data_IF_189609515141
#
_entry.id   IF_189609515141
#
_cell.length_a   1.000
_cell.length_b   1.000
_cell.length_c   1.000
_cell.angle_alpha   90.00
_cell.angle_beta   90.00
_cell.angle_gamma   90.00
#
_symmetry.space_group_name_H-M   'P 1'
#
loop_
_entity.id
_entity.type
_entity.pdbx_description
1 polymer ?
#
# COMPACT_ATOMS: atom_id res chain seq x y z
N UNK A 1 27.47 77.40 -39.09
CA UNK A 1 26.38 77.71 -37.87
C UNK A 1 24.68 77.93 -38.76
N UNK A 2 23.96 77.05 -38.46
CA UNK A 2 22.44 77.01 -37.98
C UNK A 2 22.19 76.16 -38.13
N UNK A 3 21.41 75.36 -37.03
CA UNK A 3 20.61 74.43 -36.43
C UNK A 3 19.32 74.57 -37.42
N UNK A 4 19.00 73.14 -37.37
CA UNK A 4 17.75 73.07 -38.10
C UNK A 4 16.69 71.93 -37.29
N UNK A 5 15.87 72.49 -35.95
CA UNK A 5 15.12 71.67 -35.43
C UNK A 5 14.06 71.09 -36.05
N UNK A 6 13.58 69.61 -35.53
CA UNK A 6 11.97 68.87 -35.68
C UNK A 6 12.10 67.79 -36.24
N UNK A 7 11.23 66.96 -36.29
CA UNK A 7 10.11 66.44 -34.85
C UNK A 7 9.88 65.83 -34.10
N UNK A 8 9.52 65.73 -32.16
CA UNK A 8 9.19 64.95 -32.06
C UNK A 8 7.76 64.08 -32.24
N UNK A 9 7.84 63.21 -32.88
CA UNK A 9 6.66 62.19 -32.51
C UNK A 9 6.78 61.80 -31.24
N UNK A 10 5.93 61.92 -30.61
CA UNK A 10 4.85 61.38 -29.02
C UNK A 10 4.17 60.45 -29.60
N UNK A 11 4.68 59.46 -29.00
CA UNK A 11 4.05 58.11 -28.73
C UNK A 11 2.93 58.37 -27.94
N UNK A 12 1.48 57.83 -28.11
CA UNK A 12 0.69 58.00 -26.94
C UNK A 12 0.76 56.84 -25.98
N UNK A 13 0.81 57.44 -24.69
CA UNK A 13 0.96 56.16 -23.03
C UNK A 13 -0.18 55.62 -23.56
N UNK A 14 0.54 54.32 -23.64
CA UNK A 14 -0.38 52.72 -23.33
C UNK A 14 -0.78 52.85 -21.58
N UNK A 15 -1.95 53.64 -21.74
CA UNK A 15 -2.63 53.28 -20.37
C UNK A 15 -2.97 51.61 -19.98
N UNK A 16 -2.13 50.81 -19.96
CA UNK A 16 -2.80 49.63 -19.21
C UNK A 16 -2.82 49.95 -17.82
N UNK A 17 -3.72 50.52 -17.63
CA UNK A 17 -4.78 50.12 -16.01
C UNK A 17 -5.77 49.01 -16.63
N UNK A 18 -5.39 47.71 -16.03
CA UNK A 18 -6.54 46.95 -15.27
C UNK A 18 -5.83 45.41 -15.28
N UNK A 19 -6.48 44.86 -14.05
CA UNK A 19 -6.27 43.98 -13.49
C UNK A 19 -4.76 43.08 -12.62
N UNK A 20 -4.84 44.24 -10.97
CA UNK A 20 -4.13 43.94 -9.99
C UNK A 20 -5.10 43.78 -9.14
N UNK A 21 -6.43 42.73 -9.09
CA UNK A 21 -7.40 42.55 -8.08
C UNK A 21 -7.44 41.21 -7.31
N UNK A 22 -6.69 40.60 -8.09
CA UNK A 22 -6.46 39.05 -7.12
C UNK A 22 -5.02 38.94 -6.13
N UNK A 23 -4.48 39.59 -5.77
CA UNK A 23 -3.14 39.48 -4.95
C UNK A 23 -3.63 40.17 -3.46
N UNK A 24 -4.69 40.52 -2.85
CA UNK A 24 -4.97 40.80 -2.12
C UNK A 24 -5.26 39.69 -0.97
N UNK A 25 -5.88 38.93 -1.72
CA UNK A 25 -6.81 37.73 -0.88
C UNK A 25 -5.77 36.78 -0.56
N UNK A 26 -4.56 36.40 -0.98
CA UNK A 26 -3.54 36.00 -1.24
C UNK A 26 -2.97 36.10 0.32
N UNK A 27 -2.43 37.60 0.40
CA UNK A 27 -1.70 38.01 1.81
C UNK A 27 -2.21 37.96 3.06
N UNK A 28 -3.36 37.68 3.38
CA UNK A 28 -4.12 37.30 4.46
C UNK A 28 -4.08 36.26 5.08
N UNK A 29 -3.89 34.83 4.40
CA UNK A 29 -3.63 33.75 4.87
C UNK A 29 -2.29 33.49 5.30
N UNK A 30 -1.20 34.19 4.52
CA UNK A 30 0.26 33.96 4.59
C UNK A 30 0.51 34.22 6.15
N UNK A 31 0.46 35.19 6.70
CA UNK A 31 0.15 36.21 7.94
C UNK A 31 0.07 35.09 8.82
N UNK A 32 -1.34 34.39 8.60
CA UNK A 32 -1.80 33.52 9.58
C UNK A 32 -1.01 32.12 9.41
N UNK A 33 -0.39 31.64 8.54
CA UNK A 33 0.01 30.44 8.69
C UNK A 33 1.70 30.66 9.12
N UNK A 34 2.25 31.72 8.75
CA UNK A 34 3.55 32.06 9.19
C UNK A 34 3.78 32.10 10.69
N UNK A 35 2.73 32.66 11.56
CA UNK A 35 2.80 32.93 12.97
C UNK A 35 2.10 31.79 13.82
N UNK A 36 1.65 30.76 12.82
CA UNK A 36 1.17 29.25 13.64
C UNK A 36 2.34 28.27 13.61
N UNK A 37 3.73 28.58 12.70
CA UNK A 37 4.58 27.97 13.22
C UNK A 37 5.49 28.40 13.63
N UNK A 38 5.36 29.76 13.91
CA UNK A 38 6.30 30.53 15.14
C UNK A 38 5.64 30.10 16.80
N UNK A 39 4.64 29.98 16.59
CA UNK A 39 3.77 29.44 17.95
C UNK A 39 4.01 28.04 18.27
N UNK A 40 4.18 26.50 17.70
CA UNK A 40 4.89 25.19 17.92
C UNK A 40 5.87 25.42 17.72
N UNK A 41 6.49 26.24 17.29
CA UNK A 41 8.02 26.26 18.14
C UNK A 41 8.55 26.18 19.82
N UNK A 42 7.40 26.65 20.51
CA UNK A 42 7.40 27.02 21.55
C UNK A 42 7.10 25.96 22.66
N UNK A 43 7.01 25.15 22.25
CA UNK A 43 5.84 24.13 23.35
C UNK A 43 6.80 22.98 23.62
N UNK A 44 7.76 23.02 23.44
CA UNK A 44 8.51 21.34 23.99
C UNK A 44 9.30 21.20 24.84
N UNK A 45 8.84 21.10 26.13
CA UNK A 45 9.36 21.51 27.21
C UNK A 45 8.64 20.32 28.10
N UNK A 46 8.20 18.94 28.08
CA UNK A 46 7.54 18.34 29.69
C UNK A 46 7.89 16.94 28.83
N UNK A 47 7.86 15.71 29.84
CA UNK A 47 8.14 14.41 29.68
C UNK A 47 7.07 14.42 29.74
N UNK A 48 6.57 13.10 28.13
CA UNK A 48 5.20 12.74 28.09
C UNK A 48 5.50 10.93 28.01
N UNK A 49 4.24 10.90 28.71
CA UNK A 49 3.63 9.17 28.64
C UNK A 49 3.44 8.90 27.38
N UNK A 50 3.87 7.83 27.10
CA UNK A 50 4.17 6.70 25.69
C UNK A 50 2.63 7.36 24.47
N UNK A 51 1.41 7.40 25.88
CA UNK A 51 0.39 8.20 24.73
C UNK A 51 0.12 9.26 24.44
N UNK A 52 0.26 10.00 24.58
CA UNK A 52 0.83 11.54 24.03
C UNK A 52 2.06 11.66 23.17
N UNK A 53 3.14 10.74 23.34
CA UNK A 53 3.55 11.07 22.45
C UNK A 53 2.98 10.54 20.81
N UNK A 54 2.45 8.93 21.01
CA UNK A 54 1.63 9.13 19.16
C UNK A 54 0.88 10.14 19.40
N UNK A 55 0.26 10.71 20.18
CA UNK A 55 -0.60 11.93 19.44
C UNK A 55 -0.01 12.97 19.22
N UNK A 56 0.80 13.52 19.82
CA UNK A 56 2.30 14.54 19.37
C UNK A 56 2.77 13.84 18.37
N UNK A 57 2.78 12.97 17.67
CA UNK A 57 3.39 12.78 16.65
C UNK A 57 2.09 12.67 15.38
N UNK A 58 1.17 12.31 15.41
CA UNK A 58 0.05 12.99 14.33
C UNK A 58 -0.24 13.74 14.20
N UNK A 59 -0.07 14.74 15.23
CA UNK A 59 -0.33 16.24 14.97
C UNK A 59 0.80 16.65 14.33
N UNK A 60 2.21 16.30 14.64
CA UNK A 60 3.20 16.88 13.65
C UNK A 60 2.93 16.42 12.44
N UNK A 61 2.81 15.46 12.28
CA UNK A 61 3.02 14.51 10.79
C UNK A 61 1.57 15.64 10.01
N UNK A 62 0.41 15.82 11.02
CA UNK A 62 -0.83 16.76 10.06
C UNK A 62 -0.38 17.71 9.69
N UNK A 63 0.40 19.22 10.47
CA UNK A 63 1.57 19.94 10.48
C UNK A 63 2.49 19.95 9.40
N UNK A 64 2.89 19.40 9.44
CA UNK A 64 3.63 18.41 8.17
C UNK A 64 3.46 18.82 6.76
N UNK A 65 2.29 18.09 6.57
CA UNK A 65 1.74 17.56 5.59
C UNK A 65 0.81 19.10 5.25
N UNK A 66 0.22 20.04 6.30
CA UNK A 66 -0.16 21.52 6.15
C UNK A 66 0.79 22.66 5.55
N UNK A 67 2.08 22.67 5.82
CA UNK A 67 3.15 23.15 5.12
C UNK A 67 3.55 22.80 3.83
N UNK A 68 3.51 21.23 3.78
CA UNK A 68 3.98 20.82 2.89
C UNK A 68 3.18 21.12 1.15
N UNK A 69 1.53 21.20 1.47
CA UNK A 69 0.77 21.36 0.65
C UNK A 69 0.84 22.79 0.06
N UNK A 70 0.84 23.63 1.52
CA UNK A 70 0.83 25.18 0.79
C UNK A 70 2.37 25.36 0.57
N UNK A 71 3.21 24.98 0.99
CA UNK A 71 4.42 25.18 0.12
C UNK A 71 4.46 24.90 -1.50
N UNK A 72 4.14 23.49 -1.48
CA UNK A 72 3.82 23.21 -3.00
C UNK A 72 3.22 23.68 -3.89
N UNK A 73 1.37 24.23 -3.63
CA UNK A 73 0.55 24.83 -4.02
C UNK A 73 1.34 26.20 -4.55
N UNK A 74 2.06 27.17 -3.64
CA UNK A 74 2.19 28.18 -4.07
C UNK A 74 3.21 28.40 -5.09
N UNK A 75 4.42 26.85 -4.53
CA UNK A 75 5.26 26.80 -5.89
C UNK A 75 5.07 26.90 -6.80
N UNK A 76 3.89 25.48 -7.73
CA UNK A 76 3.48 25.29 -8.70
C UNK A 76 2.51 26.25 -9.64
N UNK A 77 1.42 27.10 -8.60
CA UNK A 77 1.07 28.50 -8.68
C UNK A 77 1.94 29.38 -9.25
N UNK A 78 3.01 29.72 -8.55
CA UNK A 78 3.90 30.86 -9.19
C UNK A 78 4.46 30.28 -10.49
N UNK A 79 5.27 28.83 -10.80
CA UNK A 79 5.52 28.49 -12.04
C UNK A 79 4.46 28.72 -13.10
N UNK A 80 2.98 27.95 -12.78
CA UNK A 80 2.24 28.12 -14.09
C UNK A 80 1.64 29.94 -14.12
N UNK A 81 1.73 30.20 -13.17
CA UNK A 81 1.63 32.03 -13.62
C UNK A 81 2.68 32.92 -14.13
N UNK A 82 3.92 32.72 -14.39
CA UNK A 82 5.30 33.07 -14.74
C UNK A 82 5.25 32.60 -16.60
N UNK A 83 4.52 31.49 -16.56
CA UNK A 83 4.90 30.81 -17.90
C UNK A 83 3.49 31.44 -18.72
N UNK A 84 2.34 31.51 -17.72
CA UNK A 84 0.75 32.36 -18.89
C UNK A 84 0.50 31.49 -19.92
N UNK A 85 0.68 29.95 -19.59
CA UNK A 85 -0.05 28.79 -20.76
C UNK A 85 -1.46 28.56 -20.15
N UNK A 86 -2.45 28.53 -20.75
CA UNK A 86 -3.38 28.50 -20.68
C UNK A 86 -4.15 26.90 -20.33
N UNK A 87 -3.01 26.64 -21.18
CA UNK A 87 -3.08 24.49 -20.83
C UNK A 87 -2.94 24.51 -19.92
N UNK A 88 -1.75 25.22 -18.87
CA UNK A 88 -1.26 24.37 -18.13
C UNK A 88 -1.65 24.99 -17.17
N UNK A 89 -2.66 26.54 -16.83
CA UNK A 89 -3.76 26.65 -16.16
C UNK A 89 -4.61 26.00 -15.95
N UNK A 90 -5.79 25.48 -16.79
CA UNK A 90 -6.53 24.65 -16.58
C UNK A 90 -6.80 22.99 -16.34
N UNK A 91 -5.46 22.89 -16.46
CA UNK A 91 -4.82 21.37 -16.23
C UNK A 91 -4.61 21.36 -14.66
N UNK A 92 -3.57 22.36 -13.75
CA UNK A 92 -3.53 22.54 -12.28
C UNK A 92 -4.57 23.34 -12.07
N UNK A 93 -5.76 23.99 -12.48
CA UNK A 93 -6.04 25.07 -11.56
C UNK A 93 -7.36 24.23 -10.44
N UNK A 94 -7.68 23.09 -10.91
CA UNK A 94 -8.67 21.93 -10.45
C UNK A 94 -7.70 21.53 -9.16
N UNK A 95 -6.91 21.07 -9.26
CA UNK A 95 -6.50 20.28 -8.34
C UNK A 95 -5.73 21.17 -7.11
N UNK A 96 -4.81 22.56 -7.34
CA UNK A 96 -4.67 23.63 -6.52
C UNK A 96 -6.25 24.36 -6.21
N UNK A 97 -7.57 24.41 -6.67
CA UNK A 97 -8.49 24.75 -5.36
C UNK A 97 -9.02 23.78 -4.58
N UNK A 98 -8.68 22.24 -4.96
CA UNK A 98 -9.21 20.91 -4.27
C UNK A 98 -8.24 21.09 -3.14
N UNK A 99 -6.84 20.79 -3.27
CA UNK A 99 -5.48 21.08 -2.51
C UNK A 99 -5.60 22.40 -1.50
N UNK A 100 -6.53 23.28 -1.69
CA UNK A 100 -6.78 24.51 -1.12
C UNK A 100 -7.35 24.42 0.27
N UNK A 101 -8.82 24.19 -0.76
CA UNK A 101 -9.93 23.51 0.44
C UNK A 101 -9.64 22.51 1.37
N UNK A 102 -8.51 21.65 1.00
CA UNK A 102 -8.50 20.15 1.89
C UNK A 102 -7.30 20.87 3.34
N UNK A 103 -6.66 21.72 2.35
CA UNK A 103 -5.61 22.34 3.64
C UNK A 103 -6.27 23.30 4.71
N UNK A 104 -7.13 23.88 4.03
CA UNK A 104 -7.94 24.47 4.89
C UNK A 104 -8.83 24.28 5.93
N UNK A 105 -9.42 22.71 5.61
CA UNK A 105 -10.23 21.83 6.62
C UNK A 105 -9.08 21.46 7.60
N UNK A 106 -7.98 20.98 7.10
CA UNK A 106 -6.89 20.58 8.00
C UNK A 106 -6.28 21.38 9.02
N UNK A 107 -6.52 22.66 8.60
CA UNK A 107 -5.80 23.82 9.20
C UNK A 107 -7.22 23.88 10.66
N UNK A 108 -8.07 24.60 10.23
CA UNK A 108 -9.79 24.21 11.17
C UNK A 108 -9.07 22.94 11.91
N UNK A 109 -9.13 21.77 11.81
CA UNK A 109 -9.34 20.63 12.88
C UNK A 109 -7.81 21.03 13.79
N UNK A 110 -7.05 20.89 13.13
CA UNK A 110 -5.63 21.75 13.71
C UNK A 110 -5.84 22.96 14.76
N UNK A 111 -6.64 23.82 14.58
CA UNK A 111 -6.81 25.01 15.71
C UNK A 111 -8.06 24.38 16.63
N UNK A 112 -8.70 23.75 16.14
CA UNK A 112 -10.12 22.90 17.18
C UNK A 112 -9.26 22.17 18.42
N UNK A 113 -8.24 21.44 17.78
CA UNK A 113 -7.58 20.60 18.33
C UNK A 113 -6.73 21.42 20.19
N UNK A 114 -6.56 22.65 19.82
CA UNK A 114 -5.64 23.46 20.79
C UNK A 114 -7.05 23.81 21.19
N UNK A 115 -8.14 23.58 21.42
CA UNK A 115 -9.25 24.16 22.37
C UNK A 115 -10.33 22.88 23.18
N UNK A 116 -10.13 21.67 22.11
CA UNK A 116 -10.78 20.65 22.28
C UNK A 116 -10.25 19.28 22.64
N UNK A 117 -10.72 18.63 23.83
CA UNK A 117 -9.81 17.41 24.08
C UNK A 117 -9.87 16.57 22.62
N UNK A 118 -8.60 16.12 22.28
CA UNK A 118 -7.53 15.11 21.23
C UNK A 118 -8.58 14.45 20.86
N UNK A 119 -9.25 13.34 21.67
CA UNK A 119 -10.09 12.36 21.36
C UNK A 119 -11.27 12.38 21.29
N UNK A 120 -11.77 13.21 20.65
CA UNK A 120 -12.64 13.29 19.77
C UNK A 120 -13.06 14.15 18.42
N UNK A 121 -11.49 14.61 18.05
CA UNK A 121 -11.01 15.70 16.92
C UNK A 121 -9.79 14.28 16.23
N UNK A 122 -9.37 13.55 17.08
CA UNK A 122 -8.18 12.20 16.33
C UNK A 122 -8.84 11.89 15.11
N UNK A 123 -9.59 11.30 14.94
CA UNK A 123 -10.40 10.64 14.04
C UNK A 123 -10.71 11.43 12.75
N UNK A 124 -11.08 12.88 12.86
CA UNK A 124 -11.02 14.17 11.86
C UNK A 124 -9.60 13.99 11.29
N UNK A 125 -8.67 14.05 12.23
CA UNK A 125 -7.22 14.81 11.95
C UNK A 125 -6.60 14.18 11.11
N UNK A 126 -7.36 12.73 11.54
CA UNK A 126 -6.28 11.03 10.37
C UNK A 126 -7.29 11.62 9.14
N UNK A 127 -8.13 11.20 9.24
CA UNK A 127 -8.94 10.96 7.65
C UNK A 127 -8.74 12.74 7.02
N UNK A 128 -8.51 13.77 7.72
CA UNK A 128 -8.11 15.21 7.24
C UNK A 128 -6.74 14.81 6.36
N UNK A 129 -6.00 14.71 7.02
CA UNK A 129 -4.55 14.38 6.60
C UNK A 129 -4.47 13.35 5.63
N UNK A 130 -4.67 12.50 5.92
CA UNK A 130 -4.90 11.05 4.58
C UNK A 130 -5.60 11.52 3.38
N UNK A 131 -6.89 12.98 3.66
CA UNK A 131 -7.39 13.32 2.23
C UNK A 131 -6.44 14.10 1.68
N UNK A 132 -5.47 14.94 2.35
CA UNK A 132 -4.77 16.06 2.50
C UNK A 132 -3.58 15.05 1.54
N UNK A 133 -2.88 13.88 1.22
CA UNK A 133 -2.02 13.73 1.30
C UNK A 133 -2.29 12.69 -0.27
N UNK A 134 -3.31 12.13 -0.21
CA UNK A 134 -4.49 11.35 -1.39
C UNK A 134 -4.30 12.76 -2.53
N UNK A 135 -4.46 14.10 -2.41
CA UNK A 135 -4.78 14.93 -3.15
C UNK A 135 -3.36 15.73 -3.47
N UNK A 136 -2.26 15.78 -2.20
CA UNK A 136 -0.49 15.72 -2.91
C UNK A 136 -0.35 15.06 -3.84
N UNK A 137 -0.84 13.77 -3.80
CA UNK A 137 -0.66 12.62 -4.41
C UNK A 137 -0.66 13.20 -6.41
N UNK A 138 -2.09 13.14 -6.09
CA UNK A 138 -2.85 13.69 -7.62
C UNK A 138 -2.01 15.02 -8.09
N UNK A 139 -1.34 15.61 -7.21
CA UNK A 139 -0.85 17.13 -7.56
C UNK A 139 0.83 16.75 -8.40
N UNK A 140 1.16 16.14 -7.61
CA UNK A 140 2.86 15.17 -7.81
C UNK A 140 2.46 14.59 -9.43
N UNK A 141 1.57 13.96 -9.32
CA UNK A 141 1.10 13.25 -10.56
C UNK A 141 0.87 13.93 -12.02
N UNK A 142 0.12 14.95 -11.55
CA UNK A 142 -0.08 16.17 -12.97
C UNK A 142 0.93 17.18 -13.26
N UNK A 143 1.72 17.21 -11.80
CA UNK A 143 2.76 17.84 -12.52
C UNK A 143 3.93 16.69 -12.98
N UNK A 144 4.54 15.87 -12.77
CA UNK A 144 4.85 14.20 -13.60
C UNK A 144 4.62 14.81 -14.86
N UNK A 145 3.36 14.92 -15.51
CA UNK A 145 2.44 14.13 -16.59
C UNK A 145 2.56 15.55 -17.35
N UNK A 146 2.88 16.61 -16.75
CA UNK A 146 3.08 18.21 -17.29
C UNK A 146 4.77 18.86 -17.33
N UNK A 147 5.61 17.81 -17.04
CA UNK A 147 6.78 18.51 -15.97
C UNK A 147 7.27 18.93 -17.64
N UNK A 148 7.59 18.45 -18.77
CA UNK A 148 8.33 18.50 -19.59
C UNK A 148 7.89 20.33 -20.14
N UNK A 149 6.65 19.97 -20.71
CA UNK A 149 6.08 21.66 -20.66
C UNK A 149 6.25 22.72 -19.87
N UNK A 150 6.22 22.07 -18.31
CA UNK A 150 6.09 23.67 -17.17
C UNK A 150 8.00 23.75 -17.54
N UNK A 151 8.72 22.47 -17.44
CA UNK A 151 10.06 22.93 -17.19
C UNK A 151 10.65 23.76 -18.38
N UNK A 152 10.23 23.64 -19.79
CA UNK A 152 10.49 24.45 -20.75
C UNK A 152 10.10 25.33 -20.48
N UNK A 153 8.92 26.22 -19.97
CA UNK A 153 8.73 27.53 -20.22
C UNK A 153 9.30 28.09 -18.97
N UNK A 154 9.56 27.31 -17.68
CA UNK A 154 10.62 27.99 -16.79
C UNK A 154 12.11 28.41 -16.81
N UNK A 155 12.30 29.32 -15.89
CA UNK A 155 14.08 29.58 -15.68
C UNK A 155 14.17 28.89 -14.89
N UNK A 156 15.88 28.69 -15.09
CA UNK A 156 16.70 27.72 -14.23
C UNK A 156 16.49 27.52 -12.55
N UNK A 157 15.99 29.10 -12.26
CA UNK A 157 15.44 29.40 -10.43
C UNK A 157 14.38 29.24 -10.37
N UNK A 158 13.43 28.96 -11.02
CA UNK A 158 11.97 28.31 -10.60
C UNK A 158 12.38 26.60 -10.98
N UNK A 159 12.74 26.50 -12.06
CA UNK A 159 12.75 24.80 -11.90
C UNK A 159 13.83 24.20 -11.14
N UNK A 160 14.54 24.75 -10.46
CA UNK A 160 15.33 24.33 -9.34
C UNK A 160 14.55 24.26 -7.91
N UNK A 161 13.87 25.71 -7.76
CA UNK A 161 12.77 25.54 -6.87
C UNK A 161 12.09 24.38 -6.65
N UNK A 162 11.29 24.59 -7.97
CA UNK A 162 10.47 23.44 -8.08
C UNK A 162 11.24 22.01 -7.76
N UNK A 163 12.11 21.52 -8.30
CA UNK A 163 12.21 20.42 -8.12
C UNK A 163 12.97 20.02 -6.36
N UNK A 164 13.61 21.09 -5.58
CA UNK A 164 13.73 20.92 -4.51
C UNK A 164 12.32 20.72 -3.60
N UNK A 165 11.22 21.50 -3.95
CA UNK A 165 9.95 21.24 -3.27
C UNK A 165 8.97 19.93 -3.49
N UNK A 166 9.40 19.68 -4.47
CA UNK A 166 8.65 18.10 -4.90
C UNK A 166 9.26 17.57 -4.37
N UNK A 167 10.55 17.15 -4.31
CA UNK A 167 11.26 16.43 -3.40
C UNK A 167 10.48 16.45 -1.81
N UNK A 168 11.44 17.35 -1.42
CA UNK A 168 10.96 17.64 -0.10
C UNK A 168 9.39 17.16 0.12
N UNK A 169 8.41 17.84 -0.51
CA UNK A 169 6.96 17.23 -0.24
C UNK A 169 7.21 15.80 -0.38
N UNK A 170 7.65 15.06 -0.91
CA UNK A 170 7.84 13.50 -1.77
C UNK A 170 7.97 12.94 -0.19
N UNK A 171 9.40 13.47 0.68
CA UNK A 171 10.14 12.79 1.50
C UNK A 171 8.93 13.15 2.83
N UNK A 172 8.20 14.28 2.76
CA UNK A 172 7.28 14.58 3.76
C UNK A 172 6.23 14.16 3.89
N UNK A 173 5.56 13.58 2.93
CA UNK A 173 4.31 13.21 2.72
C UNK A 173 4.87 11.32 2.72
N UNK A 174 5.83 11.13 2.95
CA UNK A 174 6.07 9.68 3.08
C UNK A 174 5.96 9.19 4.51
N UNK A 175 6.73 10.03 5.22
CA UNK A 175 6.97 10.14 6.81
C UNK A 175 5.97 10.00 7.51
N UNK A 176 4.94 11.23 6.98
CA UNK A 176 3.46 11.35 7.29
C UNK A 176 2.36 10.60 7.18
N UNK A 177 3.11 10.00 6.21
CA UNK A 177 1.80 8.50 5.71
C UNK A 177 2.26 7.43 6.41
N UNK A 178 3.59 6.78 6.70
CA UNK A 178 3.92 6.29 8.21
C UNK A 178 3.09 6.13 9.69
N UNK A 179 3.31 7.44 9.62
CA UNK A 179 2.82 8.03 11.07
C UNK A 179 1.20 7.76 10.76
N UNK A 180 0.37 8.09 10.41
CA UNK A 180 -1.22 8.02 10.18
C UNK A 180 -1.52 6.55 9.45
N UNK A 181 -0.78 5.80 8.75
CA UNK A 181 -1.61 5.04 8.22
C UNK A 181 -1.88 3.61 8.97
N UNK A 182 -0.99 3.68 10.34
CA UNK A 182 -1.60 2.11 11.20
C UNK A 182 -3.25 2.35 12.27
N UNK A 183 -3.63 3.77 11.32
CA UNK A 183 -4.94 4.36 12.01
C UNK A 183 -6.12 4.36 10.90
N UNK A 184 -5.73 3.73 9.73
CA UNK A 184 -6.81 4.18 8.70
C UNK A 184 -7.78 3.06 9.01
N UNK A 185 -6.88 1.60 9.12
CA UNK A 185 -7.48 0.53 8.56
C UNK A 185 -8.31 -0.28 9.96
N UNK A 186 -8.08 0.77 11.26
CA UNK A 186 -8.59 -0.32 12.78
C UNK A 186 -9.33 1.12 13.54
N UNK A 187 -10.36 1.25 14.03
CA UNK A 187 -11.09 2.06 14.81
C UNK A 187 -9.96 2.99 15.48
N UNK A 188 -9.55 4.31 15.66
CA UNK A 188 -8.37 4.88 15.65
C UNK A 188 -8.79 4.99 17.14
N UNK A 189 -10.03 5.16 17.65
CA UNK A 189 -10.43 5.52 19.21
C UNK A 189 -9.98 4.28 20.27
N UNK A 190 -10.24 3.35 19.24
CA UNK A 190 -10.27 1.73 20.04
C UNK A 190 -8.27 1.53 19.57
N UNK A 191 -7.33 1.53 19.15
CA UNK A 191 -6.33 1.78 18.91
C UNK A 191 -5.51 2.60 19.86
N UNK A 192 -6.03 3.79 19.94
CA UNK A 192 -5.09 4.14 21.16
C UNK A 192 -5.64 3.64 22.14
N UNK A 193 -7.14 3.53 22.42
CA UNK A 193 -7.21 3.06 23.89
C UNK A 193 -6.82 1.82 24.42
N UNK A 194 -6.57 0.74 23.06
CA UNK A 194 -5.74 -0.33 23.86
C UNK A 194 -4.51 -0.44 24.19
N UNK A 195 -3.58 1.03 23.56
CA UNK A 195 -2.26 1.31 24.04
C UNK A 195 -2.69 2.23 25.57
N UNK A 196 -3.47 2.85 25.40
CA UNK A 196 -3.57 3.13 27.16
C UNK A 196 -4.10 2.00 28.44
N UNK A 197 -4.69 1.20 28.00
CA UNK A 197 -5.54 -0.14 28.57
C UNK A 197 -4.08 -0.91 29.05
N UNK A 198 -3.30 -1.32 28.41
CA UNK A 198 -2.19 -2.21 28.35
C UNK A 198 -0.94 -2.09 29.43
N UNK A 199 -0.94 -0.58 30.39
CA UNK A 199 -0.28 -0.36 30.53
C UNK A 199 -0.42 0.01 32.62
N UNK A 200 -1.79 -0.33 32.66
CA UNK A 200 -2.26 -0.24 33.83
C UNK A 200 -2.18 -1.84 35.32
N UNK A 201 -1.71 -2.67 34.43
CA UNK A 201 -1.00 -3.83 34.74
C UNK A 201 -0.40 -4.62 35.58
N UNK A 202 0.75 -3.31 35.41
CA UNK A 202 2.08 -3.80 36.38
C UNK A 202 2.72 -2.94 37.50
N UNK A 203 1.88 -3.40 38.49
CA UNK A 203 2.71 -2.77 39.92
C UNK A 203 1.56 -3.34 40.74
N UNK A 204 2.15 -4.94 41.33
CA UNK A 204 2.06 -5.04 42.49
C UNK A 204 2.58 -6.69 42.65
N UNK A 205 3.96 -6.62 43.06
CA UNK A 205 4.68 -8.09 43.43
C UNK A 205 4.17 -8.21 45.07
N UNK A 206 3.46 -9.44 45.01
CA UNK A 206 4.06 -9.98 45.95
C UNK A 206 3.79 -11.93 46.03
N UNK A 207 4.54 -12.75 46.47
CA UNK A 207 4.16 -13.77 46.35
C UNK A 207 4.04 -14.77 47.46
N UNK A 208 3.00 -15.42 47.18
CA UNK A 208 2.11 -16.76 47.79
C UNK A 208 1.65 -17.81 47.55
N UNK A 209 2.43 -18.84 47.08
CA UNK A 209 1.82 -20.28 47.22
C UNK A 209 1.06 -20.14 48.74
N UNK A 210 0.31 -21.26 48.84
CA UNK A 210 -0.11 -22.62 48.73
C UNK A 210 -1.38 -23.53 48.34
N UNK A 211 -1.23 -24.74 48.08
CA UNK A 211 -2.41 -25.92 47.99
C UNK A 211 -3.69 -25.86 47.52
N UNK A 212 -3.65 -26.74 46.21
CA UNK A 212 -4.46 -28.04 46.10
C UNK A 212 -6.02 -27.96 46.92
N UNK A 213 -7.21 -27.75 45.49
CA UNK A 213 -7.67 -28.68 46.19
C UNK A 213 -8.64 -29.60 44.50
N UNK A 214 -9.33 -30.63 44.78
CA UNK A 214 -9.14 -31.63 44.34
C UNK A 214 -11.22 -31.58 43.85
N UNK A 215 -12.14 -31.11 43.64
CA UNK A 215 -13.29 -32.04 43.23
C UNK A 215 -13.81 -31.98 41.80
N UNK A 216 -14.80 -32.98 41.62
CA UNK A 216 -15.84 -33.14 40.66
C UNK A 216 -16.56 -32.63 41.15
N UNK A 217 -17.80 -31.94 40.15
CA UNK A 217 -18.57 -32.95 38.69
C UNK A 217 -19.63 -32.29 38.21
N UNK A 218 -20.12 -32.87 37.50
CA UNK A 218 -21.74 -33.12 36.77
C UNK A 218 -22.38 -31.37 36.34
N UNK A 219 -22.12 -31.98 34.64
CA UNK A 219 -23.41 -31.56 33.76
C UNK A 219 -24.85 -30.67 34.37
N UNK A 220 -24.91 -29.88 33.63
CA UNK A 220 -26.50 -28.46 33.84
C UNK A 220 -26.65 -28.95 31.93
N UNK A 221 -27.43 -29.26 31.27
CA UNK A 221 -27.47 -28.96 30.27
C UNK A 221 -28.63 -27.52 30.27
N UNK A 222 -28.60 -26.51 29.69
CA UNK A 222 -29.29 -25.57 29.47
C UNK A 222 -28.91 -24.96 28.37
N UNK A 223 -29.92 -24.80 26.77
CA UNK A 223 -30.33 -24.54 25.80
C UNK A 223 -30.70 -23.24 25.47
N UNK A 224 -29.94 -22.13 24.84
CA UNK A 224 -30.47 -20.98 24.58
C UNK A 224 -29.51 -20.85 23.09
N UNK A 225 -30.21 -20.95 22.43
CA UNK A 225 -29.22 -20.12 21.24
C UNK A 225 -30.52 -18.78 20.98
N UNK A 226 -29.31 -17.72 20.34
CA UNK A 226 -30.51 -16.94 19.70
C UNK A 226 -30.15 -17.05 18.43
N UNK A 227 -30.80 -17.53 17.57
CA UNK A 227 -30.75 -17.94 16.17
C UNK A 227 -31.17 -16.19 15.48
N UNK A 228 -29.74 -16.01 14.91
CA UNK A 228 -29.92 -14.42 13.95
C UNK A 228 -28.77 -14.92 13.10
N UNK A 229 -28.69 -15.71 11.91
CA UNK A 229 -28.23 -15.34 10.92
C UNK A 229 -28.42 -14.06 10.12
N UNK A 230 -27.33 -13.18 9.88
CA UNK A 230 -27.63 -12.23 8.13
C UNK A 230 -26.97 -13.32 7.47
N UNK A 231 -27.94 -13.52 6.64
CA UNK A 231 -28.02 -13.86 5.19
C UNK A 231 -27.74 -12.47 4.66
N UNK A 232 -26.65 -12.20 4.86
CA UNK A 232 -25.93 -10.59 3.65
C UNK A 232 -24.90 -12.19 2.91
N UNK A 233 -25.64 -11.97 1.89
CA UNK A 233 -24.52 -12.67 1.10
C UNK A 233 -23.98 -11.22 0.34
N UNK A 234 -22.75 -10.77 0.92
CA UNK A 234 -21.70 -10.08 0.25
C UNK A 234 -21.89 -10.29 -1.17
N UNK A 235 -22.36 -8.77 -1.66
CA UNK A 235 -22.34 -8.25 -2.85
C UNK A 235 -20.59 -8.07 -3.57
N UNK A 236 -19.91 -9.18 -3.29
CA UNK A 236 -18.51 -9.19 -3.63
C UNK A 236 -18.33 -9.34 -5.22
N UNK A 237 -18.70 -8.13 -5.97
CA UNK A 237 -18.87 -7.67 -7.11
C UNK A 237 -17.16 -6.66 -7.14
N UNK A 238 -15.97 -7.26 -6.98
CA UNK A 238 -14.99 -6.33 -7.91
C UNK A 238 -13.99 -5.53 -6.66
N UNK A 239 -13.82 -5.85 -5.83
CA UNK A 239 -12.83 -5.29 -5.26
C UNK A 239 -11.62 -6.14 -4.93
N UNK A 240 -10.83 -6.10 -6.41
CA UNK A 240 -9.60 -6.94 -5.68
C UNK A 240 -8.58 -6.09 -5.11
N UNK A 241 -8.76 -5.43 -3.88
CA UNK A 241 -7.59 -4.93 -3.01
C UNK A 241 -7.54 -5.98 -2.08
N UNK A 242 -8.39 -6.79 -1.52
CA UNK A 242 -8.01 -7.64 -0.17
C UNK A 242 -6.75 -8.43 -1.14
N UNK A 243 -7.02 -9.19 -1.88
CA UNK A 243 -6.32 -9.99 -3.07
C UNK A 243 -4.92 -9.38 -2.91
N UNK A 244 -4.64 -8.17 -3.32
CA UNK A 244 -3.51 -7.29 -3.50
C UNK A 244 -2.92 -7.28 -2.24
N UNK A 245 -3.65 -7.13 -1.74
CA UNK A 245 -2.57 -6.72 -0.09
C UNK A 245 -2.59 -8.28 0.29
N UNK A 246 -3.21 -9.45 0.18
CA UNK A 246 -2.69 -10.09 0.92
C UNK A 246 -1.50 -10.83 -0.09
N UNK A 247 -1.54 -10.59 -1.22
CA UNK A 247 -0.19 -11.19 -2.41
C UNK A 247 1.19 -10.39 -1.86
N UNK A 248 0.85 -8.70 -1.64
CA UNK A 248 1.90 -7.70 -1.12
C UNK A 248 2.33 -8.14 0.19
N UNK A 249 1.71 -8.90 0.98
CA UNK A 249 1.85 -8.96 2.48
C UNK A 249 2.81 -10.53 2.16
N UNK A 250 2.33 -11.37 1.38
CA UNK A 250 3.00 -12.77 1.04
C UNK A 250 4.58 -12.16 -0.06
N UNK A 251 5.12 -11.32 -0.92
CA UNK A 251 5.60 -11.31 -0.91
C UNK A 251 6.95 -10.47 -0.12
N UNK A 252 6.02 -9.45 0.52
CA UNK A 252 7.47 -8.99 1.68
C UNK A 252 8.02 -9.79 2.57
N UNK A 253 6.77 -10.65 3.14
CA UNK A 253 7.11 -12.11 3.83
C UNK A 253 8.22 -12.45 3.65
N UNK A 254 8.13 -13.19 2.25
CA UNK A 254 8.86 -13.90 1.55
C UNK A 254 10.49 -13.02 1.06
N UNK A 255 10.31 -11.94 0.83
CA UNK A 255 11.54 -11.65 0.70
C UNK A 255 12.73 -11.78 1.77
N UNK A 256 11.71 -10.93 3.02
CA UNK A 256 12.57 -11.02 4.50
C UNK A 256 12.91 -12.75 4.77
N UNK A 257 12.25 -13.43 4.31
CA UNK A 257 12.64 -15.18 4.52
C UNK A 257 13.76 -15.46 3.50
N UNK A 258 13.98 -15.12 2.47
CA UNK A 258 15.01 -15.29 1.51
C UNK A 258 16.53 -14.49 1.57
N UNK A 259 15.91 -13.87 1.92
CA UNK A 259 17.13 -12.91 2.30
C UNK A 259 18.04 -13.30 3.91
N UNK A 260 16.90 -14.06 4.70
CA UNK A 260 17.55 -14.52 5.90
C UNK A 260 18.21 -16.11 5.49
N UNK A 261 17.45 -16.47 4.58
CA UNK A 261 17.86 -18.43 4.45
C UNK A 261 19.33 -17.48 3.60
N UNK A 262 19.54 -16.75 2.55
CA UNK A 262 20.67 -16.48 1.70
C UNK A 262 21.99 -16.19 2.66
N UNK A 263 21.66 -15.32 3.90
CA UNK A 263 22.65 -15.02 4.91
C UNK A 263 23.21 -16.13 5.59
N UNK A 264 21.80 -16.85 6.32
CA UNK A 264 22.46 -18.04 6.75
C UNK A 264 23.45 -19.71 5.84
N UNK A 265 23.02 -19.16 4.58
CA UNK A 265 23.63 -19.87 3.90
C UNK A 265 24.98 -20.09 3.58
N UNK A 266 25.41 -18.34 3.34
CA UNK A 266 26.69 -17.31 2.93
C UNK A 266 27.56 -17.94 4.35
N UNK A 267 26.92 -17.83 5.64
CA UNK A 267 27.12 -17.91 7.45
C UNK A 267 27.93 -19.88 7.02
N UNK A 268 27.13 -20.53 6.72
CA UNK A 268 27.08 -21.99 7.11
C UNK A 268 28.30 -22.34 5.57
N UNK A 269 28.23 -21.79 4.67
CA UNK A 269 29.14 -21.91 3.95
C UNK A 269 30.89 -21.49 3.97
N UNK A 270 30.92 -20.26 5.01
CA UNK A 270 32.22 -19.89 5.42
C UNK A 270 32.67 -20.69 6.78
N UNK A 271 32.15 -21.86 7.09
CA UNK A 271 33.07 -22.57 8.03
C UNK A 271 33.35 -23.53 7.60
N UNK A 272 34.64 -23.84 8.55
CA UNK A 272 35.48 -24.90 7.59
C UNK A 272 35.20 -25.99 7.71
N UNK A 273 34.32 -26.61 7.77
CA UNK A 273 34.17 -27.80 7.63
C UNK A 273 32.46 -28.58 7.19
N UNK A 274 32.22 -28.53 6.15
CA UNK A 274 30.94 -28.94 5.42
C UNK A 274 30.98 -29.76 4.97
N UNK A 275 30.50 -31.49 4.59
CA UNK A 275 30.39 -31.92 3.68
C UNK A 275 30.20 -31.52 2.47
N UNK A 276 30.47 -32.18 1.30
CA UNK A 276 30.33 -31.87 -0.10
C UNK A 276 29.76 -31.99 -0.61
N UNK A 277 28.47 -32.96 -0.30
CA UNK A 277 27.10 -33.05 -0.71
C UNK A 277 26.08 -31.72 0.21
N UNK A 278 26.37 -31.94 1.17
CA UNK A 278 25.65 -30.58 1.78
C UNK A 278 26.11 -29.40 0.91
N UNK A 279 27.49 -28.94 0.89
CA UNK A 279 28.10 -27.63 0.35
C UNK A 279 27.29 -27.42 -1.15
N UNK A 280 27.04 -28.45 -1.91
CA UNK A 280 26.16 -28.89 -3.17
C UNK A 280 24.72 -28.29 -3.18
N UNK A 281 24.13 -28.80 -2.28
CA UNK A 281 22.97 -28.66 -1.62
C UNK A 281 22.53 -27.30 -1.79
N UNK A 282 23.29 -26.62 -0.52
CA UNK A 282 23.34 -24.96 -0.23
C UNK A 282 23.45 -24.33 -1.84
N UNK A 283 24.29 -24.72 -2.57
CA UNK A 283 24.92 -23.69 -3.39
C UNK A 283 23.39 -23.93 -4.43
N UNK A 284 22.63 -25.10 -4.96
CA UNK A 284 21.39 -25.20 -5.24
C UNK A 284 20.51 -23.71 -4.68
N UNK A 285 20.12 -24.58 -3.42
CA UNK A 285 19.40 -23.53 -2.85
C UNK A 285 19.10 -22.26 -2.33
N UNK A 286 20.66 -21.67 -2.66
CA UNK A 286 20.91 -20.47 -2.61
C UNK A 286 20.60 -19.84 -4.13
N UNK A 287 21.14 -20.32 -5.25
CA UNK A 287 20.47 -20.36 -6.85
C UNK A 287 18.89 -20.27 -6.63
N UNK A 288 18.37 -20.80 -6.45
CA UNK A 288 16.61 -20.90 -6.27
C UNK A 288 16.03 -19.99 -5.03
N UNK A 289 16.96 -19.43 -4.16
CA UNK A 289 16.71 -18.29 -3.17
C UNK A 289 16.79 -17.18 -4.11
N UNK A 290 17.72 -16.94 -4.98
CA UNK A 290 18.06 -16.02 -5.94
C UNK A 290 16.91 -16.02 -6.63
N UNK A 291 16.21 -16.90 -7.55
CA UNK A 291 15.50 -16.83 -8.27
C UNK A 291 13.85 -16.36 -7.89
N UNK A 292 13.79 -17.12 -6.82
CA UNK A 292 12.77 -16.74 -6.04
C UNK A 292 12.29 -15.43 -5.62
N UNK A 293 13.41 -14.05 -5.55
CA UNK A 293 13.95 -13.52 -5.06
C UNK A 293 13.56 -12.27 -6.40
N UNK A 294 13.89 -12.63 -7.24
CA UNK A 294 13.54 -11.65 -8.63
C UNK A 294 12.23 -12.23 -8.91
N UNK A 295 11.53 -13.25 -8.86
CA UNK A 295 10.09 -12.90 -9.01
C UNK A 295 9.28 -12.69 -8.13
N UNK A 296 9.62 -12.32 -6.88
CA UNK A 296 9.05 -11.67 -5.69
C UNK A 296 9.42 -10.22 -5.99
N UNK A 297 10.27 -9.71 -6.43
CA UNK A 297 10.04 -8.17 -7.05
C UNK A 297 9.53 -7.78 -8.48
N UNK A 298 9.28 -9.07 -9.11
CA UNK A 298 8.72 -9.14 -10.73
C UNK A 298 6.91 -8.39 -9.87
N UNK A 299 6.62 -9.66 -9.14
CA UNK A 299 5.37 -9.84 -8.87
C UNK A 299 4.81 -8.55 -8.07
N UNK A 300 5.67 -7.91 -7.01
CA UNK A 300 5.56 -6.91 -6.29
C UNK A 300 5.20 -5.63 -7.30
N UNK A 301 6.03 -4.71 -8.19
CA UNK A 301 6.39 -4.32 -8.73
C UNK A 301 4.41 -4.00 -9.74
N UNK A 302 4.45 -5.59 -10.56
CA UNK A 302 3.20 -5.46 -11.24
C UNK A 302 1.97 -5.31 -10.33
N UNK A 303 2.27 -6.21 -8.87
CA UNK A 303 1.02 -5.59 -7.96
C UNK A 303 0.77 -4.21 -7.77
N UNK A 304 1.63 -3.42 -7.63
CA UNK A 304 1.51 -1.94 -7.38
C UNK A 304 1.07 -1.00 -8.65
N UNK A 305 1.19 -1.35 -9.70
CA UNK A 305 0.95 -1.44 -11.18
C UNK A 305 -0.52 -1.38 -11.24
N UNK A 306 -1.26 -2.29 -10.97
CA UNK A 306 -2.50 -3.08 -11.36
C UNK A 306 -3.14 -2.23 -10.08
N UNK A 307 -2.91 -1.73 -8.77
CA UNK A 307 -3.26 -1.08 -7.59
C UNK A 307 -3.63 0.52 -7.65
N UNK A 308 -2.26 0.68 -8.45
CA UNK A 308 -2.57 2.19 -9.05
C UNK A 308 -3.05 2.77 -10.10
N UNK A 309 -3.80 1.46 -10.78
CA UNK A 309 -4.16 2.31 -12.24
C UNK A 309 -5.95 3.11 -12.03
N UNK A 310 -5.73 3.83 -11.42
CA UNK A 310 -7.09 4.85 -11.76
C UNK A 310 -7.59 4.88 -13.09
N UNK A 311 -8.59 4.25 -13.49
CA UNK A 311 -9.62 5.01 -14.61
C UNK A 311 -9.17 5.70 -15.78
N UNK A 312 -8.26 6.55 -15.83
CA UNK A 312 -8.22 7.20 -16.48
C UNK A 312 -7.21 7.18 -17.79
N UNK A 313 -6.33 6.39 -18.38
CA UNK A 313 -5.43 6.01 -19.49
C UNK A 313 -5.61 5.39 -20.01
N UNK A 314 -7.78 5.29 -20.47
CA UNK A 314 -7.87 3.69 -21.09
C UNK A 314 -7.93 3.81 -22.74
N UNK A 315 -7.34 4.44 -23.01
CA UNK A 315 -7.18 4.75 -24.61
C UNK A 315 -5.56 4.16 -25.25
N UNK A 316 -5.18 3.55 -24.61
CA UNK A 316 -3.67 2.80 -24.89
C UNK A 316 -3.07 1.52 -24.35
N UNK A 317 -3.78 1.10 -22.84
CA UNK A 317 -3.31 0.29 -22.15
C UNK A 317 -3.94 -1.11 -22.44
N UNK A 318 -2.96 -2.61 -21.98
CA UNK A 318 -3.45 -3.60 -22.60
C UNK A 318 -5.02 -3.67 -22.22
N UNK A 319 -5.48 -4.67 -22.66
CA UNK A 319 -6.99 -5.07 -22.50
C UNK A 319 -6.83 -5.56 -21.06
N UNK A 320 -7.76 -5.29 -19.87
CA UNK A 320 -8.27 -5.47 -18.56
C UNK A 320 -7.84 -6.93 -18.36
N UNK A 321 -8.24 -8.10 -19.33
CA UNK A 321 -8.04 -9.34 -19.60
C UNK A 321 -6.29 -9.79 -19.55
N UNK A 322 -5.48 -9.32 -20.27
CA UNK A 322 -4.16 -9.28 -20.68
C UNK A 322 -3.33 -8.42 -19.28
N UNK A 323 -3.54 -7.55 -18.75
CA UNK A 323 -3.43 -7.51 -17.28
C UNK A 323 -3.53 -8.41 -16.27
N UNK A 324 -5.16 -8.53 -16.29
CA UNK A 324 -5.18 -10.28 -15.28
C UNK A 324 -4.55 -11.39 -15.26
N UNK A 325 -4.20 -11.42 -16.59
CA UNK A 325 -3.55 -12.90 -17.45
C UNK A 325 -2.34 -12.79 -17.03
N UNK A 326 -1.59 -11.83 -16.89
CA UNK A 326 -0.27 -11.04 -16.35
C UNK A 326 0.34 -11.18 -15.15
N UNK A 327 -1.09 -11.27 -14.10
CA UNK A 327 -0.98 -10.79 -12.95
C UNK A 327 -0.82 -12.36 -12.05
N UNK A 328 -1.59 -12.76 -13.35
CA UNK A 328 -1.77 -14.23 -12.44
C UNK A 328 -0.84 -15.46 -13.04
N UNK A 329 0.12 -15.34 -14.23
CA UNK A 329 1.28 -15.47 -14.56
C UNK A 329 2.37 -15.82 -13.54
N UNK A 330 2.43 -14.31 -13.26
CA UNK A 330 3.46 -13.88 -12.18
C UNK A 330 3.16 -14.29 -11.18
N UNK A 331 2.18 -14.43 -10.22
CA UNK A 331 1.63 -15.29 -9.32
C UNK A 331 1.83 -16.72 -9.10
N UNK A 332 1.63 -17.30 -9.92
CA UNK A 332 1.66 -18.97 -10.84
C UNK A 332 2.76 -18.67 -10.37
N UNK A 333 4.16 -18.07 -11.14
CA UNK A 333 5.66 -18.82 -11.46
C UNK A 333 6.56 -18.65 -9.64
N UNK A 334 5.58 -17.53 -9.43
CA UNK A 334 6.13 -17.04 -7.90
C UNK A 334 5.82 -17.77 -7.27
N UNK A 335 4.66 -18.50 -6.71
CA UNK A 335 4.02 -19.06 -5.53
C UNK A 335 4.40 -20.58 -5.83
N UNK A 336 4.77 -21.25 -7.45
CA UNK A 336 6.02 -22.25 -7.94
C UNK A 336 7.22 -22.42 -7.11
N UNK A 337 7.59 -21.33 -7.21
CA UNK A 337 9.04 -20.80 -6.91
C UNK A 337 9.66 -21.17 -5.19
N UNK A 338 8.25 -20.20 -4.51
CA UNK A 338 8.54 -20.62 -3.13
C UNK A 338 8.36 -21.60 -2.27
N UNK A 339 7.26 -22.43 -3.33
CA UNK A 339 7.27 -23.85 -2.94
C UNK A 339 8.20 -25.40 -3.31
N UNK A 340 9.14 -24.26 -4.33
CA UNK A 340 10.06 -25.12 -4.47
C UNK A 340 11.32 -25.15 -3.33
N UNK A 341 11.20 -24.01 -3.14
CA UNK A 341 12.65 -23.52 -2.30
C UNK A 341 12.10 -23.86 -0.69
N UNK A 342 10.69 -23.77 -0.19
CA UNK A 342 10.57 -24.68 1.00
C UNK A 342 10.47 -26.16 0.78
N UNK A 343 10.46 -26.21 -0.29
CA UNK A 343 10.25 -28.24 -0.20
C UNK A 343 12.00 -28.59 -0.24
N UNK A 344 12.68 -27.61 -0.62
CA UNK A 344 14.13 -28.17 -0.91
C UNK A 344 15.01 -27.81 0.65
N UNK A 345 14.54 -26.68 1.22
CA UNK A 345 15.09 -26.29 2.71
C UNK A 345 14.68 -27.87 3.53
N UNK A 346 13.65 -28.19 3.09
CA UNK A 346 12.93 -29.77 4.03
C UNK A 346 13.89 -30.81 3.55
N UNK A 347 13.99 -30.77 2.16
CA UNK A 347 15.10 -32.06 1.69
C UNK A 347 16.23 -31.87 2.52
N UNK A 348 16.71 -30.71 2.40
CA UNK A 348 18.41 -30.99 3.04
C UNK A 348 18.28 -30.95 4.78
N UNK A 349 17.40 -30.33 5.17
CA UNK A 349 16.99 -30.93 6.96
C UNK A 349 16.67 -32.42 7.05
N UNK A 350 16.38 -32.78 5.64
CA UNK A 350 16.08 -34.48 6.54
C UNK A 350 17.15 -35.57 6.00
N UNK A 351 18.23 -35.35 4.92
CA UNK A 351 19.02 -36.10 4.65
C UNK A 351 20.38 -36.03 4.89
N UNK A 352 20.80 -34.45 5.19
CA UNK A 352 21.98 -33.94 5.48
C UNK A 352 21.92 -33.99 7.51
N UNK A 353 21.45 -34.37 8.08
CA UNK A 353 21.45 -34.05 10.29
C UNK A 353 21.72 -32.25 9.89
N UNK A 354 21.00 -31.63 8.66
CA UNK A 354 21.63 -30.37 9.01
C UNK A 354 20.33 -29.24 9.26
N UNK A 355 20.72 -28.30 10.77
CA UNK A 355 19.74 -27.64 11.18
C UNK A 355 19.37 -26.64 10.93
N UNK A 356 18.81 -25.82 10.22
CA UNK A 356 17.91 -24.36 10.19
C UNK A 356 18.00 -23.73 11.22
N UNK A 357 18.47 -22.64 11.35
CA UNK A 357 18.03 -21.40 12.55
C UNK A 357 16.25 -21.31 12.77
N UNK A 358 16.30 -21.12 14.26
CA UNK A 358 14.81 -20.96 14.23
C UNK A 358 14.17 -20.05 13.63
N UNK A 359 14.47 -19.02 13.29
CA UNK A 359 13.99 -17.94 12.69
C UNK A 359 13.92 -18.69 10.97
N UNK A 360 14.30 -18.97 10.34
CA UNK A 360 14.06 -19.53 8.77
C UNK A 360 13.05 -20.48 9.18
N UNK A 361 13.02 -21.31 10.11
CA UNK A 361 11.99 -22.12 9.87
C UNK A 361 10.41 -21.83 10.36
N UNK A 362 10.36 -20.76 11.34
CA UNK A 362 9.04 -19.61 11.45
C UNK A 362 8.96 -18.88 10.31
N UNK A 363 10.04 -18.59 9.49
CA UNK A 363 9.86 -17.44 8.22
C UNK A 363 9.11 -18.94 7.34
N UNK A 364 9.51 -20.17 7.07
CA UNK A 364 8.79 -20.75 6.08
C UNK A 364 7.24 -21.76 6.24
N UNK A 365 7.54 -21.20 7.43
CA UNK A 365 5.68 -21.92 8.55
C UNK A 365 4.76 -20.83 7.70
N UNK A 366 5.21 -19.05 8.44
CA UNK A 366 4.72 -18.04 7.81
C UNK A 366 4.02 -18.07 6.43
N UNK A 367 5.43 -17.72 5.75
CA UNK A 367 5.18 -17.74 3.92
C UNK A 367 4.11 -18.90 2.86
N UNK A 368 4.35 -20.02 4.29
CA UNK A 368 3.33 -21.43 3.69
C UNK A 368 2.19 -20.88 3.82
N UNK A 369 1.50 -20.36 5.23
CA UNK A 369 0.38 -19.73 5.19
C UNK A 369 -0.19 -18.37 4.74
N UNK A 370 0.21 -17.55 4.51
CA UNK A 370 0.48 -16.85 3.85
C UNK A 370 -0.06 -16.76 2.06
N UNK A 371 1.21 -17.71 1.73
CA UNK A 371 0.85 -18.18 0.05
C UNK A 371 -0.76 -18.96 0.02
N UNK A 372 -0.63 -19.72 1.27
CA UNK A 372 -2.29 -20.72 1.45
C UNK A 372 -3.11 -19.78 1.40
N UNK A 373 -3.13 -18.59 1.48
CA UNK A 373 -4.38 -17.65 2.08
C UNK A 373 -4.48 -16.89 0.72
N UNK A 374 -3.32 -16.69 0.14
CA UNK A 374 -3.30 -15.98 -1.23
C UNK A 374 -4.35 -16.82 -2.48
N UNK A 375 -4.16 -18.23 -2.43
CA UNK A 375 -4.36 -19.40 -3.22
C UNK A 375 -5.56 -19.54 -2.80
N UNK A 376 -6.69 -18.88 -1.74
CA UNK A 376 -7.34 -19.53 -1.27
C UNK A 376 -8.38 -18.31 -1.82
N UNK A 377 -8.46 -17.21 -1.24
CA UNK A 377 -8.20 -15.85 -1.64
C UNK A 377 -8.73 -15.23 -3.07
N UNK A 378 -7.86 -15.41 -4.09
CA UNK A 378 -7.44 -16.02 -5.50
C UNK A 378 -8.83 -16.72 -5.97
N UNK A 379 -8.65 -18.25 -5.83
CA UNK A 379 -10.11 -19.26 -6.22
C UNK A 379 -11.17 -18.90 -5.39
N UNK A 380 -11.12 -17.97 -4.40
CA UNK A 380 -12.96 -17.55 -3.60
C UNK A 380 -13.74 -16.61 -3.91
N UNK A 381 -12.73 -15.16 -4.35
CA UNK A 381 -12.97 -13.71 -4.37
C UNK A 381 -12.41 -13.08 -5.72
N UNK A 382 -11.68 -13.74 -6.46
CA UNK A 382 -11.21 -12.73 -7.68
C UNK A 382 -11.85 -12.87 -8.75
N UNK A 383 -12.18 -11.44 -9.55
CA UNK A 383 -12.66 -11.46 -10.61
C UNK A 383 -11.72 -12.32 -11.79
N UNK A 384 -10.08 -12.70 -11.38
CA UNK A 384 -9.40 -13.67 -11.94
C UNK A 384 -10.18 -15.16 -12.07
N UNK A 385 -10.21 -15.52 -11.41
CA UNK A 385 -11.74 -17.01 -11.19
C UNK A 385 -12.49 -16.96 -11.87
N UNK A 386 -13.28 -15.75 -12.32
CA UNK A 386 -14.11 -15.56 -13.61
C UNK A 386 -13.88 -15.64 -14.42
N UNK A 387 -12.81 -14.85 -14.71
CA UNK A 387 -12.14 -15.12 -16.50
C UNK A 387 -11.18 -16.27 -16.75
N UNK A 388 -11.16 -17.52 -15.40
CA UNK A 388 -10.90 -18.75 -15.97
C UNK A 388 -9.56 -19.13 -14.84
N UNK A 389 -8.52 -18.35 -14.40
CA UNK A 389 -6.93 -17.87 -13.90
C UNK A 389 -7.47 -18.72 -12.65
N UNK A 390 -7.06 -20.16 -12.89
CA UNK A 390 -7.20 -20.77 -11.35
C UNK A 390 -5.90 -20.81 -10.80
N UNK A 391 -5.58 -20.88 -9.26
CA UNK A 391 -4.04 -20.92 -8.48
C UNK A 391 -4.28 -22.35 -8.07
N UNK A 392 -3.39 -23.08 -8.36
CA UNK A 392 -3.25 -24.85 -7.67
C UNK A 392 -4.24 -25.49 -8.47
N UNK A 393 -4.74 -25.41 -9.46
CA UNK A 393 -5.81 -26.40 -9.78
C UNK A 393 -5.00 -26.71 -10.77
N UNK A 394 -4.68 -28.02 -11.02
CA UNK A 394 -3.84 -28.98 -12.12
C UNK A 394 -5.03 -29.03 -13.20
N UNK A 395 -4.59 -28.83 -14.02
CA UNK A 395 -5.40 -28.49 -15.39
C UNK A 395 -5.88 -29.91 -15.40
N UNK A 396 -7.52 -30.65 -14.64
CA UNK A 396 -7.90 -31.51 -15.11
C UNK A 396 -8.37 -31.46 -16.86
N UNK A 397 -7.51 -32.15 -17.41
CA UNK A 397 -7.48 -32.02 -18.75
C UNK A 397 -9.38 -31.84 -19.13
N UNK A 398 -9.72 -31.01 -19.88
CA UNK A 398 -11.17 -31.57 -20.65
C UNK A 398 -11.48 -32.23 -21.51
N UNK A 399 -11.30 -33.36 -21.76
CA UNK A 399 -11.12 -34.42 -22.44
C UNK A 399 -12.56 -35.42 -21.81
N UNK A 400 -13.32 -35.19 -21.75
CA UNK A 400 -14.99 -35.80 -21.99
C UNK A 400 -15.76 -35.11 -22.90
N UNK A 401 -15.42 -35.14 -23.97
CA UNK A 401 -16.55 -35.08 -25.14
C UNK A 401 -18.07 -35.13 -24.28
N UNK A 402 -18.84 -34.21 -24.37
CA UNK A 402 -20.39 -34.20 -24.31
C UNK A 402 -20.51 -34.84 -25.96
N UNK A 403 -20.62 -35.92 -25.89
CA UNK A 403 -20.97 -36.44 -27.69
C UNK A 403 -22.71 -36.32 -26.51
N UNK A 404 -23.70 -35.64 -27.94
CA UNK A 404 -24.88 -35.88 -27.81
C UNK A 404 -25.57 -37.16 -28.11
N UNK A 405 -26.62 -37.61 -27.59
CA UNK A 405 -26.94 -39.35 -27.53
C UNK A 405 -27.90 -39.32 -29.04
N UNK A 406 -27.20 -39.91 -29.88
CA UNK A 406 -27.83 -40.63 -30.91
C UNK A 406 -29.01 -41.40 -30.52
N UNK A 407 -30.53 -41.45 -31.27
CA UNK A 407 -31.50 -42.02 -31.21
C UNK A 407 -31.36 -43.26 -31.81
N UNK A 408 -31.34 -44.12 -31.98
CA UNK A 408 -31.71 -45.05 -32.59
C UNK A 408 -30.41 -46.32 -32.73
N UNK A 409 -30.34 -46.99 -32.03
CA UNK A 409 -29.79 -48.60 -31.62
C UNK A 409 -30.61 -49.35 -31.01
N UNK A 410 -31.88 -49.83 -31.27
CA UNK A 410 -32.91 -51.39 -31.27
C UNK A 410 -31.54 -52.38 -31.40
N UNK A 411 -31.57 -53.73 -29.96
CA UNK A 411 -31.13 -54.81 -30.08
C UNK A 411 -31.59 -55.86 -31.34
N UNK A 412 -30.51 -56.97 -31.75
CA UNK A 412 -31.18 -57.80 -31.24
C UNK A 412 -30.16 -58.84 -30.38
N UNK A 413 -30.94 -59.88 -29.27
CA UNK A 413 -30.13 -60.95 -29.26
C UNK A 413 -29.87 -61.64 -29.56
N UNK A 414 -28.29 -62.49 -28.67
CA UNK A 414 -28.54 -63.88 -28.78
C UNK A 414 -27.64 -64.74 -27.58
N UNK A 415 -28.45 -65.46 -27.45
CA UNK A 415 -28.35 -66.71 -26.71
C UNK A 415 -27.10 -67.38 -27.32
N UNK A 416 -26.00 -67.82 -26.33
CA UNK A 416 -25.62 -69.13 -26.63
C UNK A 416 -24.51 -70.07 -25.27
N UNK A 417 -24.67 -70.64 -24.90
CA UNK A 417 -24.63 -71.59 -23.85
C UNK A 417 -22.83 -71.70 -23.36
N UNK A 418 -22.49 -71.67 -22.36
CA UNK A 418 -21.74 -73.03 -21.77
C UNK A 418 -21.18 -74.03 -22.40
N UNK A 419 -19.81 -74.34 -22.11
CA UNK A 419 -19.54 -75.14 -21.24
C UNK A 419 -18.03 -74.94 -20.15
N UNK A 420 -18.08 -75.39 -19.23
CA UNK A 420 -17.27 -76.11 -18.24
C UNK A 420 -16.40 -76.82 -19.12
N UNK A 421 -14.95 -76.80 -19.06
CA UNK A 421 -14.06 -77.94 -18.49
C UNK A 421 -12.83 -77.52 -18.18
N UNK A 422 -12.39 -78.51 -17.03
CA UNK A 422 -11.07 -78.95 -16.44
C UNK A 422 -9.98 -77.87 -16.20
#
# INVERSE_FOLDING_TARGET
>A
MKRNLYPQQRLPPLNVTTRIESENVYKHSEADIENYFQTVASTQHTTPNSSFKTISHIIEASQTILFTASSLQRTVGRCIGCIGNDSLNAAFSPILHKSKASTEKLMTILDMIEKRPFSEMCNDLIQSTSSCISILKELCWTLRTRLSTLVQGLDAKFSRNLLINLYSATVDMKDAWQVINPYLSVDPVQTLTSFMQQQSKTSSTTPTTPLRNRSYSELTVSAHSPITSPLASPNIKGDNTQLYTHLRNAVTSSLHVLNTLKQSIEETLQGNKIPISLEKKLNELLRQTQYATELSHRLDKNVEANMGNNKEDLLLLPTRKESSRRIWEDTSIYLKAIVSVMTFIRSISTQEEFAWPKSIKQGCLYVTRMTAEVAKLWNSCSTFAEDGFFLGRQERSLSVSEQPPSPYCTSPANTIDIPKNT
#
